data_IF_711097941578
#
_entry.id   IF_711097941578
#
_cell.length_a   1.000
_cell.length_b   1.000
_cell.length_c   1.000
_cell.angle_alpha   90.00
_cell.angle_beta   90.00
_cell.angle_gamma   90.00
#
_symmetry.space_group_name_H-M   'P 1'
#
loop_
_entity.id
_entity.type
_entity.pdbx_description
1 polymer ?
#
# COMPACT_ATOMS: atom_id res chain seq x y z
N UNK A 1 43.65 9.88 -30.70
CA UNK A 1 42.37 9.55 -30.15
C UNK A 1 42.16 9.83 -28.42
N UNK A 2 41.79 11.35 -28.18
CA UNK A 2 42.04 11.28 -26.77
C UNK A 2 41.13 10.38 -25.78
N UNK A 3 41.88 10.22 -25.26
CA UNK A 3 41.75 9.03 -23.42
C UNK A 3 40.59 10.25 -22.67
N UNK A 4 40.20 11.32 -22.87
CA UNK A 4 39.35 12.25 -22.03
C UNK A 4 37.59 11.79 -22.58
N UNK A 5 36.67 11.23 -21.32
CA UNK A 5 35.71 11.27 -21.53
C UNK A 5 34.72 12.81 -21.51
N UNK A 6 34.30 13.42 -22.40
CA UNK A 6 33.52 14.63 -22.06
C UNK A 6 32.54 14.60 -21.24
N UNK A 7 33.17 15.61 -20.36
CA UNK A 7 31.85 15.78 -18.91
C UNK A 7 30.59 15.89 -19.29
N UNK A 8 30.19 16.44 -20.73
CA UNK A 8 28.95 16.14 -21.06
C UNK A 8 28.26 14.68 -21.08
N UNK A 9 29.15 13.84 -21.43
CA UNK A 9 28.82 12.15 -21.05
C UNK A 9 28.40 11.68 -19.91
N UNK A 10 29.18 12.32 -18.59
CA UNK A 10 28.86 12.17 -17.55
C UNK A 10 27.88 12.62 -17.07
N UNK A 11 27.34 13.77 -17.23
CA UNK A 11 26.24 14.60 -17.06
C UNK A 11 24.84 14.09 -17.45
N UNK A 12 25.64 13.47 -18.78
CA UNK A 12 23.93 13.05 -19.18
C UNK A 12 23.76 11.17 -18.50
N UNK A 13 24.31 11.03 -17.97
CA UNK A 13 24.48 9.37 -17.66
C UNK A 13 23.78 9.78 -15.69
N UNK A 14 24.45 11.28 -15.08
CA UNK A 14 23.84 10.96 -14.01
C UNK A 14 22.17 11.72 -14.22
N UNK A 15 21.70 12.64 -15.42
CA UNK A 15 21.02 12.65 -15.38
C UNK A 15 19.15 11.57 -15.56
N UNK A 16 20.39 10.81 -16.55
CA UNK A 16 19.44 9.40 -16.61
C UNK A 16 19.38 8.84 -15.23
N UNK A 17 20.20 9.06 -14.80
CA UNK A 17 20.10 7.84 -13.47
C UNK A 17 18.84 8.41 -12.01
N UNK A 18 19.00 9.80 -11.95
CA UNK A 18 17.96 10.74 -11.46
C UNK A 18 16.48 10.16 -11.95
N UNK A 19 16.61 10.11 -13.69
CA UNK A 19 15.02 10.24 -13.58
C UNK A 19 14.84 8.69 -13.55
N UNK A 20 15.84 7.57 -13.81
CA UNK A 20 15.34 6.41 -13.50
C UNK A 20 15.06 6.39 -12.20
N UNK A 21 15.83 6.89 -10.92
CA UNK A 21 15.25 6.71 -9.34
C UNK A 21 13.86 7.17 -9.41
N UNK A 22 13.48 8.35 -9.64
CA UNK A 22 12.16 8.95 -10.11
C UNK A 22 11.09 8.07 -10.35
N UNK A 23 11.19 7.82 -11.28
CA UNK A 23 10.10 6.41 -12.36
C UNK A 23 9.96 5.25 -11.16
N UNK A 24 10.96 4.78 -10.16
CA UNK A 24 10.37 3.63 -9.15
C UNK A 24 9.70 3.72 -8.26
N UNK A 25 8.33 2.87 -8.18
CA UNK A 25 7.18 3.20 -7.06
C UNK A 25 7.97 3.30 -5.79
N UNK A 26 7.34 3.74 -4.73
CA UNK A 26 7.51 3.57 -3.39
C UNK A 26 7.22 1.54 -3.05
N UNK A 27 8.61 1.48 -2.55
CA UNK A 27 8.76 -0.12 -2.33
C UNK A 27 7.13 -0.53 -1.46
N UNK A 28 6.44 0.22 -0.45
CA UNK A 28 5.67 -0.06 0.37
C UNK A 28 4.22 -0.24 -0.55
N UNK A 29 4.13 -0.04 -1.97
CA UNK A 29 2.84 -0.30 -3.20
C UNK A 29 2.58 -1.06 -3.11
N UNK A 30 3.42 -2.31 -3.07
CA UNK A 30 3.14 -3.79 -3.26
C UNK A 30 2.43 -4.22 -1.86
N UNK A 31 2.72 -3.57 -0.51
CA UNK A 31 2.40 -4.34 0.57
C UNK A 31 1.25 -3.53 0.93
N UNK A 32 0.90 -2.51 0.59
CA UNK A 32 -0.67 -1.65 1.13
C UNK A 32 -1.64 -1.57 -0.06
N UNK A 33 -2.99 -1.26 0.28
CA UNK A 33 -3.88 -0.94 -0.47
C UNK A 33 -4.11 0.28 -0.12
N UNK A 34 -4.25 0.71 -1.78
CA UNK A 34 -3.80 2.25 -1.94
C UNK A 34 -5.83 2.59 -2.21
N UNK A 35 -6.41 3.50 -1.29
CA UNK A 35 -7.81 3.82 -1.62
C UNK A 35 -7.99 5.76 -1.51
N UNK A 36 -8.81 6.27 -2.29
CA UNK A 36 -9.11 7.54 -2.52
C UNK A 36 -10.05 7.76 -1.42
N UNK A 37 -9.33 8.62 -0.58
CA UNK A 37 -9.84 9.46 0.89
C UNK A 37 -10.52 10.66 0.15
N UNK A 38 -12.00 11.16 0.57
CA UNK A 38 -12.69 12.19 0.34
C UNK A 38 -13.32 12.82 1.88
N UNK A 39 -12.50 14.30 2.05
CA UNK A 39 -13.13 14.98 3.52
C UNK A 39 -12.02 14.85 4.39
N UNK A 40 -12.52 15.76 5.32
CA UNK A 40 -10.91 15.71 6.67
C UNK A 40 -10.62 14.09 7.30
N UNK A 41 -11.58 13.29 7.65
CA UNK A 41 -11.50 12.36 7.94
C UNK A 41 -12.30 10.95 7.30
N UNK A 42 -11.42 10.08 7.71
CA UNK A 42 -12.30 8.42 7.43
C UNK A 42 -12.21 7.34 8.08
N UNK A 43 -12.72 6.15 8.44
CA UNK A 43 -12.86 5.15 8.92
C UNK A 43 -12.33 3.74 8.64
N UNK A 44 -11.60 3.49 9.09
CA UNK A 44 -11.00 2.00 8.20
C UNK A 44 -11.75 0.84 9.35
N UNK A 45 -12.29 -0.04 8.73
CA UNK A 45 -12.49 -1.43 9.59
C UNK A 45 -11.97 -2.90 9.39
N UNK A 46 -11.73 -3.14 10.54
CA UNK A 46 -10.14 -4.33 11.07
C UNK A 46 -10.81 -5.42 11.35
N UNK A 47 -11.07 -6.44 11.06
CA UNK A 47 -11.45 -8.01 11.10
C UNK A 47 -10.62 -8.71 11.63
N UNK A 48 -10.73 -9.04 13.28
CA UNK A 48 -9.79 -10.22 13.31
C UNK A 48 -9.67 -11.05 12.49
N UNK A 49 -8.74 -12.28 12.49
CA UNK A 49 -8.57 -13.44 12.19
C UNK A 49 -9.62 -14.18 12.64
N UNK A 50 -10.38 -15.13 11.78
CA UNK A 50 -11.27 -16.23 12.16
C UNK A 50 -11.08 -17.30 11.56
N UNK A 51 -11.30 -18.97 11.97
CA UNK A 51 -11.30 -19.77 11.08
C UNK A 51 -12.31 -20.39 10.72
N UNK A 52 -12.22 -21.22 9.28
CA UNK A 52 -13.57 -21.65 8.81
C UNK A 52 -13.69 -23.12 9.46
N UNK A 53 -14.81 -22.90 10.09
CA UNK A 53 -15.69 -23.81 10.44
C UNK A 53 -17.02 -24.88 9.63
N UNK A 54 -16.39 -26.30 9.84
CA UNK A 54 -17.15 -27.37 9.37
C UNK A 54 -18.52 -27.09 9.61
N UNK A 55 -18.99 -27.45 8.23
CA UNK A 55 -21.10 -27.62 8.11
C UNK A 55 -20.86 -28.98 9.04
N UNK A 56 -21.50 -28.60 9.96
CA UNK A 56 -22.20 -30.01 10.84
C UNK A 56 -23.34 -31.14 10.34
N UNK A 57 -24.28 -31.40 10.43
CA UNK A 57 -25.29 -32.06 10.44
C UNK A 57 -25.99 -31.56 8.69
N UNK A 58 -26.34 -32.52 7.87
CA UNK A 58 -27.40 -31.93 6.86
C UNK A 58 -28.90 -31.55 7.91
N UNK A 59 -29.22 -30.24 7.28
CA UNK A 59 -30.40 -29.38 7.74
C UNK A 59 -30.01 -28.84 9.71
N UNK A 60 -28.85 -28.79 9.67
CA UNK A 60 -28.49 -28.40 11.33
C UNK A 60 -28.38 -26.77 11.21
N UNK A 61 -28.75 -26.26 11.82
CA UNK A 61 -28.52 -24.69 12.30
C UNK A 61 -26.91 -24.10 11.52
N UNK A 62 -27.28 -22.75 11.34
CA UNK A 62 -26.08 -22.34 10.78
C UNK A 62 -25.40 -21.64 12.17
N UNK A 63 -23.70 -22.23 12.21
CA UNK A 63 -23.31 -21.84 12.87
C UNK A 63 -22.72 -20.26 12.79
N UNK A 64 -23.05 -19.67 14.23
CA UNK A 64 -22.99 -17.95 13.95
C UNK A 64 -21.16 -18.05 14.22
N UNK A 65 -20.61 -17.13 13.87
CA UNK A 65 -19.24 -16.69 13.43
C UNK A 65 -18.96 -15.57 13.97
N UNK A 66 -19.12 -14.85 14.74
CA UNK A 66 -18.77 -13.66 15.73
C UNK A 66 -17.08 -13.54 15.55
N UNK A 67 -16.32 -12.25 14.86
CA UNK A 67 -14.72 -12.04 14.74
C UNK A 67 -14.55 -10.93 15.57
N UNK A 68 -13.84 -10.69 16.41
CA UNK A 68 -13.57 -9.26 16.89
C UNK A 68 -13.31 -8.34 15.99
N UNK A 69 -14.42 -7.17 15.81
CA UNK A 69 -14.15 -5.74 14.86
C UNK A 69 -13.46 -5.15 16.05
N UNK A 70 -12.35 -4.24 15.22
CA UNK A 70 -12.30 -2.67 15.67
C UNK A 70 -12.46 -1.77 14.91
N UNK A 71 -12.78 -0.13 14.68
CA UNK A 71 -12.36 0.82 13.80
C UNK A 71 -11.45 1.23 14.16
N UNK A 72 -10.81 2.07 12.82
CA UNK A 72 -9.46 2.90 13.08
C UNK A 72 -10.16 4.33 12.69
N UNK A 73 -9.72 5.27 13.20
CA UNK A 73 -10.00 6.77 12.21
C UNK A 73 -8.57 7.69 12.09
N UNK A 74 -9.20 7.44 10.49
CA UNK A 74 -7.70 8.22 10.18
C UNK A 74 -8.37 9.71 9.83
N UNK A 75 -7.06 10.75 10.03
CA UNK A 75 -7.09 12.31 9.62
C UNK A 75 -6.40 13.09 9.18
N UNK A 76 -6.68 13.60 8.14
CA UNK A 76 -6.20 14.45 6.49
C UNK A 76 -4.93 15.51 7.54
N UNK A 77 -3.80 15.48 7.16
CA UNK A 77 -3.36 16.59 7.90
C UNK A 77 -2.23 17.11 6.78
N UNK A 78 -2.97 18.58 6.64
CA UNK A 78 -1.83 19.33 5.33
C UNK A 78 -0.50 19.89 6.08
N UNK A 79 0.83 19.92 5.44
CA UNK A 79 1.49 21.07 6.33
C UNK A 79 2.05 22.14 4.86
N UNK A 80 2.30 23.30 5.87
CA UNK A 80 2.53 24.21 4.92
C UNK A 80 4.10 24.54 4.66
#
# INVERSE_FOLDING_TARGET
MSQQIPIAFVDQVKANILMLSQQKPAKLRGTARAESVTGDTMFVERLGPKDAQPRGARHGATPISDADHTRRQLLMVDYV
#
